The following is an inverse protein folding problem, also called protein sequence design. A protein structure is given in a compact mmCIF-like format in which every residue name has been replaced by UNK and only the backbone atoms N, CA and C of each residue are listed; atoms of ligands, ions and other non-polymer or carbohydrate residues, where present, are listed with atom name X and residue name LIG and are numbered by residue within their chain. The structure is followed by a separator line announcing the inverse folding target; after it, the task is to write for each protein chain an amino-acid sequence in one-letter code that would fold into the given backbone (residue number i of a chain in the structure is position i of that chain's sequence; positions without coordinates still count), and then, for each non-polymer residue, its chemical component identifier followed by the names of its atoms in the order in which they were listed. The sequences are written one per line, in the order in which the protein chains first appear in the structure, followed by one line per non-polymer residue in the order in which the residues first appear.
data_IF_173455063240
#
_entry.id   IF_173455063240
#
_cell.length_a   1.000
_cell.length_b   1.000
_cell.length_c   1.000
_cell.angle_alpha   90.00
_cell.angle_beta   90.00
_cell.angle_gamma   90.00
#
_symmetry.space_group_name_H-M   'P 1'
#
loop_
_entity.id
_entity.type
_entity.pdbx_description
1 polymer ?
#
# COMPACT_ATOMS: atom_id res chain seq x y z
N UNK A 1 -0.94 -62.62 -32.26
CA UNK A 1 -0.89 -63.15 -30.74
C UNK A 1 -0.23 -61.17 -29.98
N UNK A 2 -0.74 -60.23 -29.70
CA UNK A 2 -0.14 -58.68 -29.27
C UNK A 2 0.38 -59.07 -27.60
N UNK A 3 1.54 -58.72 -28.04
CA UNK A 3 3.14 -58.28 -26.60
C UNK A 3 2.94 -57.00 -26.62
N UNK A 4 1.67 -56.30 -26.03
CA UNK A 4 1.70 -55.03 -25.50
C UNK A 4 2.79 -54.74 -24.47
N UNK A 5 3.92 -54.33 -25.16
CA UNK A 5 5.30 -53.82 -23.50
C UNK A 5 4.40 -52.42 -23.09
N UNK A 6 4.00 -52.90 -21.65
CA UNK A 6 3.99 -51.95 -21.24
C UNK A 6 4.73 -51.22 -20.58
N UNK A 7 5.73 -49.99 -21.24
CA UNK A 7 6.60 -49.43 -20.43
C UNK A 7 5.78 -48.62 -19.20
N UNK A 8 5.59 -48.97 -17.85
CA UNK A 8 4.98 -47.95 -16.67
C UNK A 8 5.94 -47.03 -16.87
N UNK A 9 5.97 -45.60 -17.80
CA UNK A 9 6.31 -44.47 -17.13
C UNK A 9 5.90 -44.07 -15.76
N UNK A 10 6.84 -44.66 -14.54
CA UNK A 10 6.66 -43.61 -12.73
C UNK A 10 6.61 -42.28 -13.33
N UNK A 11 5.86 -41.73 -13.66
CA UNK A 11 5.84 -39.91 -13.90
C UNK A 11 5.61 -40.05 -12.15
N UNK A 12 7.40 -39.65 -12.25
CA UNK A 12 7.19 -39.17 -10.15
C UNK A 12 7.28 -37.91 -10.54
N UNK A 13 5.60 -37.00 -10.03
CA UNK A 13 5.55 -35.80 -9.76
C UNK A 13 5.48 -36.04 -8.43
N UNK A 14 7.16 -35.49 -7.78
CA UNK A 14 7.36 -34.68 -6.55
C UNK A 14 6.52 -33.38 -6.33
N UNK A 15 5.66 -33.53 -5.96
CA UNK A 15 4.94 -31.93 -6.17
C UNK A 15 6.16 -31.14 -5.63
N UNK A 16 6.33 -29.97 -6.08
CA UNK A 16 5.98 -28.73 -5.49
C UNK A 16 4.74 -28.52 -4.44
N UNK A 17 5.51 -28.57 -3.42
CA UNK A 17 5.20 -27.74 -2.52
C UNK A 17 5.66 -26.70 -2.41
N UNK A 18 4.93 -25.68 -3.30
CA UNK A 18 4.60 -24.34 -3.10
C UNK A 18 4.40 -24.11 -1.68
N UNK A 19 5.21 -24.50 -0.92
CA UNK A 19 4.48 -23.78 0.40
C UNK A 19 4.46 -22.01 0.07
N UNK A 20 3.40 -21.91 -0.43
CA UNK A 20 2.87 -20.68 -0.47
C UNK A 20 2.97 -19.98 1.13
N UNK A 21 4.04 -19.70 1.75
CA UNK A 21 4.41 -18.71 2.58
C UNK A 21 3.43 -18.00 2.77
N UNK A 22 2.09 -18.31 3.34
CA UNK A 22 0.79 -17.14 3.61
C UNK A 22 0.89 -16.74 5.01
N UNK A 23 2.16 -15.87 5.06
CA UNK A 23 2.93 -14.85 5.96
C UNK A 23 3.42 -14.09 4.71
N UNK A 24 2.53 -13.51 4.03
CA UNK A 24 2.04 -12.16 3.80
C UNK A 24 2.00 -11.03 4.86
N UNK A 25 3.16 -10.85 5.64
CA UNK A 25 3.17 -9.76 6.20
C UNK A 25 2.25 -8.52 6.19
N UNK A 26 1.37 -8.86 6.75
CA UNK A 26 0.41 -7.04 6.68
C UNK A 26 1.05 -5.40 7.28
N UNK A 27 2.41 -5.79 6.50
CA UNK A 27 2.85 -4.34 6.51
C UNK A 27 2.62 -3.82 5.52
N UNK A 28 1.44 -2.60 5.67
CA UNK A 28 1.31 -1.13 5.34
C UNK A 28 2.37 -0.64 5.15
N UNK A 29 2.40 0.09 3.74
CA UNK A 29 3.48 0.81 3.76
C UNK A 29 2.96 2.37 3.20
N UNK A 30 3.44 3.71 3.49
CA UNK A 30 2.77 4.59 2.25
C UNK A 30 4.39 5.35 1.69
N UNK A 31 3.21 6.07 0.57
CA UNK A 31 4.57 6.58 -0.05
C UNK A 31 3.60 8.21 -0.66
N UNK A 32 4.70 9.11 -0.63
CA UNK A 32 4.34 10.82 -1.09
C UNK A 32 4.85 11.11 -2.13
N UNK A 33 4.25 11.60 -3.07
CA UNK A 33 4.54 12.93 -4.33
C UNK A 33 4.59 13.90 -3.63
N UNK A 34 5.27 14.74 -3.84
CA UNK A 34 5.07 16.45 -3.48
C UNK A 34 5.35 16.98 -4.73
N UNK A 35 4.05 17.67 -5.49
CA UNK A 35 4.24 18.68 -5.94
C UNK A 35 5.05 20.51 -5.50
N UNK A 36 5.27 20.65 -6.15
CA UNK A 36 6.57 22.21 -5.65
C UNK A 36 5.82 23.16 -6.62
N UNK A 37 5.74 24.71 -6.12
CA UNK A 37 5.30 25.70 -6.86
C UNK A 37 5.32 25.64 -8.12
N UNK A 38 4.08 26.17 -8.92
CA UNK A 38 3.38 27.34 -8.47
C UNK A 38 2.06 26.93 -7.79
N UNK A 39 1.82 25.58 -7.53
CA UNK A 39 0.47 25.21 -6.68
C UNK A 39 0.87 23.71 -6.05
N UNK A 40 1.46 23.87 -4.99
CA UNK A 40 1.99 22.79 -4.23
C UNK A 40 0.82 22.08 -4.09
N UNK A 41 1.54 20.88 -3.70
CA UNK A 41 0.53 19.33 -3.33
C UNK A 41 1.43 18.61 -2.45
N UNK A 42 0.56 17.70 -2.20
CA UNK A 42 1.04 16.30 -1.34
C UNK A 42 -0.01 15.64 -1.48
N UNK A 43 0.47 14.00 -2.48
CA UNK A 43 -0.30 12.99 -2.41
C UNK A 43 0.03 11.67 -1.48
N UNK A 44 -0.65 11.33 -0.79
CA UNK A 44 -0.22 10.21 0.38
C UNK A 44 -0.70 9.29 -0.19
N UNK A 45 -0.40 7.83 -0.58
CA UNK A 45 -0.72 6.89 -1.07
C UNK A 45 0.00 6.27 -0.10
N UNK A 46 -1.42 4.87 0.41
CA UNK A 46 -1.30 4.04 1.35
C UNK A 46 -1.34 2.52 0.65
N UNK A 47 -0.24 1.73 0.17
CA UNK A 47 -0.23 0.36 0.38
C UNK A 47 -0.26 -0.71 0.74
N UNK A 48 -1.14 -2.13 0.32
CA UNK A 48 -0.84 -2.71 1.11
C UNK A 48 0.69 -3.70 0.53
N UNK A 49 1.14 -5.02 1.55
CA UNK A 49 2.45 -5.45 1.08
C UNK A 49 2.52 -6.08 -0.60
N UNK A 50 1.04 -6.32 -1.07
CA UNK A 50 1.44 -6.48 -2.42
C UNK A 50 1.25 -5.74 -3.80
N UNK A 51 1.76 -4.25 -3.11
CA UNK A 51 1.44 -2.85 -3.64
C UNK A 51 0.24 -2.30 -4.63
N UNK A 52 -0.89 -2.98 -3.82
CA UNK A 52 -2.22 -2.54 -4.13
C UNK A 52 -2.49 -1.00 -3.45
N UNK A 53 -3.33 -0.38 -3.96
CA UNK A 53 -3.22 1.20 -3.59
C UNK A 53 -4.73 0.91 -2.28
N UNK A 54 -4.03 1.21 -1.29
CA UNK A 54 -5.14 1.20 -0.49
C UNK A 54 -6.26 1.88 0.00
N UNK A 55 -5.60 3.60 -0.04
CA UNK A 55 -5.62 4.88 -0.23
C UNK A 55 -5.60 6.10 -0.77
N UNK A 56 -5.25 6.77 -1.28
CA UNK A 56 -5.28 8.13 -1.83
C UNK A 56 -5.53 9.34 -1.19
N UNK A 57 -4.34 10.04 -0.52
CA UNK A 57 -4.87 11.60 0.66
C UNK A 57 -4.19 12.32 -0.77
N UNK A 58 -5.37 13.47 -0.96
CA UNK A 58 -4.66 14.42 -1.50
C UNK A 58 -5.10 15.65 -0.20
N UNK A 59 -3.85 16.11 -0.81
CA UNK A 59 -3.43 17.27 0.16
C UNK A 59 -3.02 18.80 -0.73
N UNK A 60 -4.22 19.71 -1.05
CA UNK A 60 -4.23 20.81 -1.51
C UNK A 60 -3.22 22.08 -1.44
N UNK A 61 -2.78 22.59 -2.36
CA UNK A 61 -2.41 24.09 -1.72
C UNK A 61 -1.21 23.66 -0.23
N UNK A 62 -0.43 22.61 -0.15
CA UNK A 62 0.47 22.44 1.01
C UNK A 62 1.77 21.30 0.05
N UNK A 63 2.33 21.71 1.14
CA UNK A 63 3.70 20.38 0.83
C UNK A 63 4.05 20.01 2.06
N UNK A 64 3.59 18.67 2.51
CA UNK A 64 4.23 18.35 3.53
C UNK A 64 5.91 18.01 3.56
N UNK A 65 6.81 18.32 4.61
CA UNK A 65 7.85 17.96 4.55
C UNK A 65 8.23 16.59 5.68
N UNK A 66 8.56 15.76 4.73
CA UNK A 66 8.95 14.34 5.10
C UNK A 66 10.47 13.80 5.79
N UNK A 67 11.44 14.95 5.66
CA UNK A 67 12.65 14.55 5.89
C UNK A 67 12.61 15.25 7.31
N UNK A 68 11.60 15.97 8.06
CA UNK A 68 11.23 15.80 9.91
C UNK A 68 10.95 14.66 9.87
N UNK A 69 11.30 13.97 10.89
CA UNK A 69 10.96 12.36 11.81
C UNK A 69 9.65 12.65 12.51
N UNK A 70 9.08 14.08 12.87
CA UNK A 70 7.56 14.20 13.75
C UNK A 70 7.17 13.33 12.40
N UNK A 71 7.01 14.36 11.27
CA UNK A 71 6.24 13.98 10.04
C UNK A 71 6.37 12.31 9.82
N UNK A 72 6.69 11.91 9.51
CA UNK A 72 7.28 10.59 9.46
C UNK A 72 6.72 9.54 10.82
N UNK A 73 6.53 10.41 11.64
CA UNK A 73 5.77 9.28 12.99
C UNK A 73 4.16 10.12 12.95
N UNK A 74 3.63 10.70 12.12
CA UNK A 74 2.71 11.29 11.89
C UNK A 74 1.72 10.05 10.97
N UNK A 75 2.69 10.53 9.62
CA UNK A 75 2.02 9.56 8.71
C UNK A 75 2.35 7.91 9.27
N UNK A 76 3.17 7.65 9.54
CA UNK A 76 3.08 6.07 10.64
C UNK A 76 1.67 5.75 10.84
N UNK A 77 1.52 6.25 11.92
CA UNK A 77 0.49 6.76 12.56
C UNK A 77 -1.11 6.85 11.85
N UNK A 78 -0.87 7.50 10.67
CA UNK A 78 -2.37 7.04 9.79
C UNK A 78 -2.21 5.92 9.16
N UNK A 79 -0.73 4.94 8.77
CA UNK A 79 -1.36 3.72 8.57
C UNK A 79 -1.97 2.90 9.47
N UNK A 80 -1.19 3.16 11.20
CA UNK A 80 -1.62 2.10 12.16
C UNK A 80 -2.75 2.31 12.52
N UNK A 81 -3.64 3.28 12.35
CA UNK A 81 -5.39 3.56 12.67
C UNK A 81 -5.72 3.56 11.72
N UNK A 82 -5.84 3.25 10.68
CA UNK A 82 -6.31 2.71 9.33
C UNK A 82 -7.11 4.26 8.84
N UNK A 83 -7.04 5.54 9.54
CA UNK A 83 -7.71 6.92 9.65
C UNK A 83 -8.44 6.74 8.21
N UNK A 84 -9.76 6.74 8.46
CA UNK A 84 -10.97 6.76 7.35
C UNK A 84 -11.56 8.02 6.65
N UNK A 85 -11.20 9.00 7.69
CA UNK A 85 -11.72 9.98 7.20
C UNK A 85 -11.05 11.58 7.23
N UNK A 86 -11.44 12.38 6.27
CA UNK A 86 -10.36 13.23 6.65
C UNK A 86 -10.36 14.51 6.85
N UNK A 87 -10.98 14.50 8.35
CA UNK A 87 -10.74 14.79 9.54
C UNK A 87 -9.81 14.52 10.69
N UNK A 88 -9.76 13.21 10.61
CA UNK A 88 -8.51 12.20 11.17
C UNK A 88 -7.22 12.74 10.84
N UNK A 89 -7.24 12.91 9.92
CA UNK A 89 -6.15 12.82 8.51
C UNK A 89 -5.53 14.40 9.00
N UNK A 90 -6.68 15.52 9.09
CA UNK A 90 -6.47 16.88 9.04
C UNK A 90 -6.08 17.20 10.55
N UNK A 91 -6.48 16.45 11.44
CA UNK A 91 -6.30 16.59 13.04
C UNK A 91 -5.14 15.92 13.09
N UNK A 92 -4.39 14.92 12.71
CA UNK A 92 -3.01 14.23 13.06
C UNK A 92 -1.83 14.93 11.85
N UNK A 93 -1.89 15.35 10.96
CA UNK A 93 -1.12 16.30 10.10
C UNK A 93 -1.18 17.56 10.26
N UNK A 94 -2.22 18.24 11.53
CA UNK A 94 -2.39 19.74 11.89
C UNK A 94 -2.16 20.80 10.55
N UNK A 95 -3.62 19.82 9.16
CA UNK A 95 -3.83 20.71 8.13
C UNK A 95 -5.07 21.07 8.13
N UNK A 96 -5.69 22.00 7.75
CA UNK A 96 -6.78 22.36 7.52
C UNK A 96 -8.02 21.33 7.04
N UNK A 97 -8.83 20.56 6.94
CA UNK A 97 -9.52 20.00 6.47
C UNK A 97 -10.14 19.79 5.01
N UNK A 98 -10.41 21.67 4.39
CA UNK A 98 -10.43 21.91 3.47
C UNK A 98 -9.66 21.44 2.48
N UNK A 99 -8.00 21.15 2.65
CA UNK A 99 -7.60 20.84 2.09
C UNK A 99 -6.90 19.71 1.86
N UNK A 100 -7.83 18.61 2.17
CA UNK A 100 -7.68 17.13 2.50
C UNK A 100 -8.85 16.60 1.66
N UNK A 101 -8.31 15.51 0.20
CA UNK A 101 -9.68 15.35 -0.38
C UNK A 101 -9.35 13.86 -0.62
N UNK A 102 -10.20 13.24 -0.21
CA UNK A 102 -9.72 11.26 -0.58
C UNK A 102 -10.30 11.04 -2.18
N UNK A 103 -9.56 10.18 -2.95
CA UNK A 103 -9.33 9.78 -3.97
C UNK A 103 -10.65 8.30 -3.95
N UNK A 104 -11.83 8.50 -4.56
CA UNK A 104 -12.41 6.81 -4.32
C UNK A 104 -11.83 6.00 -5.38
N UNK A 105 -10.84 5.36 -5.23
CA UNK A 105 -10.50 4.31 -6.07
C UNK A 105 -11.83 3.38 -6.89
N UNK A 106 -12.24 3.24 -7.71
CA UNK A 106 -13.28 2.46 -8.69
C UNK A 106 -12.78 1.32 -8.26
#
# INVERSE_FOLDING_TARGET
MPGIKYLVTCLLLLGLNVDAATGASDSLYWVTEIGKAPNPYTVIRIYSCKDEVLKEIWVKDYQIDISRKRTRRKLQKLLENHLVDEQGVADRLKIHVSRIQFTANF
#
